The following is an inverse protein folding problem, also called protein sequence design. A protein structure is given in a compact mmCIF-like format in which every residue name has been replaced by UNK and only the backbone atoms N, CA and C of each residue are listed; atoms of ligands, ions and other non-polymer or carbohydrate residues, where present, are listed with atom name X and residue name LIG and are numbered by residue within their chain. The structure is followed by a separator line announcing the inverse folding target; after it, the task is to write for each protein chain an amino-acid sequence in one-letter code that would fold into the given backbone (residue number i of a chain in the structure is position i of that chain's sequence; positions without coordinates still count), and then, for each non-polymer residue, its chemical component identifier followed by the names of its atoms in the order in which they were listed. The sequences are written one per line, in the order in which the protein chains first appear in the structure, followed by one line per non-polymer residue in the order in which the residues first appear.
data_IF_375608910169
#
_entry.id   IF_375608910169
#
_cell.length_a   1.000
_cell.length_b   1.000
_cell.length_c   1.000
_cell.angle_alpha   90.00
_cell.angle_beta   90.00
_cell.angle_gamma   90.00
#
_symmetry.space_group_name_H-M   'P 1'
#
loop_
_entity.id
_entity.type
_entity.pdbx_description
1 polymer ?
#
# COMPACT_ATOMS: atom_id res chain seq x y z
N UNK A 1 21.06 -3.54 -6.22
CA UNK A 1 19.73 -4.31 -6.27
C UNK A 1 19.17 -3.01 -5.53
N UNK A 2 17.60 -3.02 -5.68
CA UNK A 2 17.18 -1.97 -5.02
C UNK A 2 16.72 -3.05 -3.92
N UNK A 3 16.87 -2.46 -2.77
CA UNK A 3 15.54 -2.93 -1.80
C UNK A 3 14.28 -2.63 -1.78
N UNK A 4 13.61 -3.90 -2.18
CA UNK A 4 11.93 -3.29 -1.78
C UNK A 4 11.87 -3.52 -0.30
N UNK A 5 11.79 -2.47 -0.21
CA UNK A 5 10.95 -1.89 1.52
C UNK A 5 10.01 -2.77 1.18
N UNK A 6 9.54 -3.99 2.17
CA UNK A 6 8.51 -4.12 2.33
C UNK A 6 7.34 -3.49 2.71
N UNK A 7 6.41 -3.09 2.39
CA UNK A 7 5.04 -2.16 2.50
C UNK A 7 3.75 -2.97 3.15
N UNK A 8 3.20 -2.63 3.81
CA UNK A 8 1.51 -3.43 4.20
C UNK A 8 0.61 -2.59 3.68
N UNK A 9 0.11 -3.34 2.10
CA UNK A 9 -1.01 -3.18 1.47
C UNK A 9 -2.86 -3.41 1.80
N UNK A 10 -3.29 -2.67 2.08
CA UNK A 10 -4.79 -2.43 1.94
C UNK A 10 -5.51 -2.82 0.85
N UNK A 11 -6.12 -4.33 0.78
CA UNK A 11 -6.61 -4.53 -0.85
C UNK A 11 -7.75 -4.05 -0.31
N UNK A 12 -8.87 -3.81 -1.10
CA UNK A 12 -10.17 -3.97 -1.28
C UNK A 12 -10.85 -3.80 -1.93
N UNK A 13 -11.58 -5.56 -2.24
CA UNK A 13 -12.56 -5.90 -3.56
C UNK A 13 -14.19 -5.17 -3.39
N UNK A 14 -14.03 -5.05 -5.17
CA UNK A 14 -14.90 -3.75 -5.39
C UNK A 14 -16.07 -4.66 -4.89
N UNK A 15 -15.90 -5.79 -5.75
CA UNK A 15 -17.26 -7.07 -5.87
C UNK A 15 -17.75 -8.03 -4.38
N UNK A 16 -16.64 -8.50 -4.25
CA UNK A 16 -16.88 -9.18 -2.60
C UNK A 16 -16.76 -8.63 -1.70
N UNK A 17 -16.54 -7.53 -1.76
CA UNK A 17 -16.95 -6.16 -0.33
C UNK A 17 -15.58 -6.45 0.31
N UNK A 18 -15.10 -7.41 0.69
CA UNK A 18 -14.32 -8.28 1.58
C UNK A 18 -12.27 -7.02 1.62
N UNK A 19 -12.06 -7.01 2.86
CA UNK A 19 -10.98 -6.39 2.88
C UNK A 19 -9.42 -7.50 3.26
N UNK A 20 -8.30 -6.99 2.44
CA UNK A 20 -7.08 -7.88 3.26
C UNK A 20 -6.17 -6.96 3.62
N UNK A 21 -5.72 -7.00 4.44
CA UNK A 21 -3.90 -6.30 4.60
C UNK A 21 -2.99 -7.79 3.82
N UNK A 22 -2.11 -7.21 3.29
CA UNK A 22 -1.36 -7.86 2.55
C UNK A 22 0.32 -6.99 2.35
N UNK A 23 1.34 -7.81 2.84
CA UNK A 23 2.52 -7.66 2.66
C UNK A 23 3.20 -7.61 1.98
N UNK A 24 3.49 -6.71 1.15
CA UNK A 24 4.33 -6.79 -0.52
C UNK A 24 5.46 -6.24 -0.65
N UNK A 25 6.46 -6.15 -1.84
CA UNK A 25 7.40 -4.96 -2.10
C UNK A 25 6.08 -4.17 -2.87
N UNK A 26 5.35 -4.42 -3.99
CA UNK A 26 4.25 -3.94 -4.88
C UNK A 26 2.78 -3.68 -4.29
N UNK A 27 2.26 -2.75 -4.64
CA UNK A 27 0.41 -2.87 -5.04
C UNK A 27 0.18 -4.44 -6.21
N UNK A 28 0.56 -4.51 -6.98
CA UNK A 28 0.68 -5.73 -7.84
C UNK A 28 1.01 -6.75 -7.05
N UNK A 29 2.28 -7.21 -6.78
CA UNK A 29 2.42 -8.50 -5.88
C UNK A 29 1.25 -8.33 -5.17
N UNK A 30 1.02 -7.79 -4.03
CA UNK A 30 -0.20 -7.67 -3.05
C UNK A 30 -1.27 -8.10 -3.33
N UNK A 31 -1.74 -7.60 -4.96
CA UNK A 31 -2.84 -8.01 -5.93
C UNK A 31 -2.71 -9.57 -6.36
N UNK A 32 -1.73 -9.75 -6.50
CA UNK A 32 -1.05 -10.97 -6.84
C UNK A 32 -0.99 -12.18 -5.92
N UNK A 33 -0.90 -11.77 -5.08
CA UNK A 33 -0.79 -13.06 -3.25
C UNK A 33 -2.33 -13.53 -2.95
N UNK A 34 -3.09 -12.58 -3.36
CA UNK A 34 -4.74 -12.69 -2.92
C UNK A 34 -5.33 -13.03 -4.12
N UNK A 35 -4.64 -13.19 -4.98
CA UNK A 35 -5.71 -13.87 -6.19
C UNK A 35 -6.46 -13.20 -6.61
N UNK A 36 -6.43 -11.27 -6.72
CA UNK A 36 -7.45 -10.14 -6.84
C UNK A 36 -6.89 -10.06 -8.40
N UNK A 37 -7.69 -9.48 -9.10
CA UNK A 37 -7.22 -8.37 -9.94
C UNK A 37 -7.18 -6.73 -9.89
N UNK A 38 -6.14 -6.18 -9.75
CA UNK A 38 -5.60 -4.98 -9.58
C UNK A 38 -6.46 -3.79 -10.19
N UNK A 39 -7.50 -4.04 -11.01
CA UNK A 39 -8.39 -3.26 -11.54
C UNK A 39 -10.01 -2.99 -11.23
N UNK A 40 -9.97 -4.37 -10.29
CA UNK A 40 -11.11 -4.52 -9.32
C UNK A 40 -11.28 -4.48 -7.80
N UNK A 41 -9.84 -4.13 -7.44
CA UNK A 41 -9.25 -3.82 -6.17
C UNK A 41 -9.01 -2.18 -5.90
N UNK A 42 -9.97 -2.09 -4.53
CA UNK A 42 -9.56 -0.94 -4.21
C UNK A 42 -7.64 -0.94 -3.24
N UNK A 43 -6.64 -0.09 -3.82
CA UNK A 43 -5.76 -0.01 -3.13
C UNK A 43 -5.11 0.79 -2.20
N UNK A 44 -4.83 0.79 -0.62
CA UNK A 44 -4.20 1.80 0.15
C UNK A 44 -2.66 1.27 0.81
N UNK A 45 -1.67 2.20 0.38
CA UNK A 45 -0.54 1.92 0.95
C UNK A 45 -0.52 2.23 2.71
N UNK A 46 0.32 1.61 3.32
CA UNK A 46 0.67 1.68 4.89
C UNK A 46 1.79 2.68 4.70
N UNK A 47 2.21 4.27 4.98
CA UNK A 47 3.39 4.09 4.92
C UNK A 47 3.73 4.43 6.53
N UNK A 48 5.00 3.24 7.04
CA UNK A 48 5.65 3.48 8.26
C UNK A 48 5.97 4.63 8.56
N UNK A 49 5.34 5.09 9.84
CA UNK A 49 6.10 6.59 10.22
C UNK A 49 7.49 6.25 11.11
N UNK A 50 8.34 7.06 9.78
CA UNK A 50 9.93 7.16 10.05
C UNK A 50 9.48 7.93 11.22
N UNK A 51 9.65 7.60 12.42
CA UNK A 51 9.88 8.86 13.19
C UNK A 51 11.25 9.85 12.73
N UNK A 52 11.19 10.64 12.12
CA UNK A 52 12.87 11.39 11.91
C UNK A 52 12.51 12.42 13.11
N UNK A 53 13.41 12.15 14.17
CA UNK A 53 13.30 12.65 15.10
C UNK A 53 13.36 14.80 15.10
N UNK A 54 13.93 15.11 13.33
CA UNK A 54 14.22 16.28 13.48
C UNK A 54 13.52 16.91 12.41
N UNK A 55 12.46 17.68 12.73
CA UNK A 55 11.80 18.57 12.46
C UNK A 55 10.81 19.48 13.14
N UNK A 56 10.56 20.50 13.79
CA UNK A 56 9.44 21.23 14.80
C UNK A 56 8.49 21.38 13.10
N UNK A 57 7.13 21.16 13.40
CA UNK A 57 6.42 21.54 12.76
C UNK A 57 5.86 20.44 11.80
N UNK A 58 4.70 19.99 11.48
CA UNK A 58 3.62 19.11 11.13
C UNK A 58 3.36 18.24 10.88
N UNK A 59 2.10 17.70 11.64
CA UNK A 59 1.19 16.63 11.28
C UNK A 59 1.19 15.44 11.61
N UNK A 60 1.42 15.31 12.76
CA UNK A 60 1.70 13.53 13.66
C UNK A 60 0.39 12.47 12.96
N UNK A 61 0.83 11.66 12.00
CA UNK A 61 -0.24 10.32 11.48
C UNK A 61 0.37 9.48 10.68
N UNK A 62 0.38 8.27 10.84
CA UNK A 62 0.80 7.41 9.70
C UNK A 62 -0.38 6.83 9.57
N UNK A 63 -0.09 7.16 8.36
CA UNK A 63 -1.62 7.25 7.03
C UNK A 63 -1.41 6.18 6.01
N UNK A 64 -2.89 5.84 5.89
CA UNK A 64 -3.21 5.42 5.15
C UNK A 64 -3.57 6.03 3.41
N UNK A 65 -2.63 6.02 2.56
CA UNK A 65 -2.13 6.70 0.95
C UNK A 65 -3.11 5.71 -0.13
N UNK A 66 -3.76 6.50 -0.52
CA UNK A 66 -4.09 5.61 -1.76
C UNK A 66 -3.32 5.54 -3.07
N UNK A 67 -2.97 4.19 -3.27
CA UNK A 67 -2.48 4.26 -4.39
C UNK A 67 -3.09 4.07 -5.49
N UNK A 68 -2.38 5.03 -6.89
CA UNK A 68 -2.46 5.32 -8.08
C UNK A 68 -2.53 3.52 -9.42
N UNK A 69 -3.25 3.25 -9.41
CA UNK A 69 -2.94 1.76 -10.50
C UNK A 69 -1.63 2.20 -11.76
N UNK A 70 -1.48 3.73 -11.96
CA UNK A 70 -0.49 4.17 -12.99
C UNK A 70 1.09 4.30 -12.53
N UNK A 71 1.02 4.42 -11.14
CA UNK A 71 2.18 4.61 -9.99
C UNK A 71 2.95 3.65 -10.43
N UNK A 72 2.13 2.31 -10.59
CA UNK A 72 2.98 1.08 -10.36
C UNK A 72 4.04 0.94 -11.40
N UNK A 73 5.34 1.51 -11.40
CA UNK A 73 5.89 1.12 -12.63
C UNK A 73 6.30 -0.34 -12.55
N UNK A 74 7.04 -1.05 -13.84
CA UNK A 74 7.42 -2.08 -13.74
C UNK A 74 9.16 -2.11 -13.29
#
# INVERSE_FOLDING_TARGET
MAEGAVKTYRLYHRIQKVSNDVEAESAQEACQKVGWYIADVWVRERTPVVADLTSESGHRGGGWKNVTPGEVRP
#
